data_IF_720787563296
#
_entry.id   IF_720787563296
#
_cell.length_a   1.000
_cell.length_b   1.000
_cell.length_c   1.000
_cell.angle_alpha   90.00
_cell.angle_beta   90.00
_cell.angle_gamma   90.00
#
_symmetry.space_group_name_H-M   'P 1'
#
loop_
_entity.id
_entity.type
_entity.pdbx_description
1 polymer ?
#
# COMPACT_ATOMS: atom_id res chain seq x y z
N UNK A 1 56.35 5.32 -5.21
CA UNK A 1 57.04 3.70 -5.29
C UNK A 1 56.40 2.48 -4.74
N UNK A 2 56.96 1.46 -5.54
CA UNK A 2 56.75 -0.19 -5.53
C UNK A 2 55.10 -0.40 -5.54
N UNK A 3 54.67 -1.16 -6.03
CA UNK A 3 54.68 -2.38 -6.91
C UNK A 3 53.75 -3.30 -7.22
N UNK A 4 53.10 -3.37 -8.51
CA UNK A 4 52.48 -4.28 -9.21
C UNK A 4 52.93 -5.90 -8.93
N UNK A 5 52.31 -6.77 -8.89
CA UNK A 5 51.93 -7.96 -9.80
C UNK A 5 51.06 -8.35 -9.76
N UNK A 6 50.15 -9.22 -10.84
CA UNK A 6 48.72 -10.11 -10.68
C UNK A 6 49.59 -11.61 -10.97
N UNK A 7 48.73 -12.62 -10.73
CA UNK A 7 48.94 -13.74 -10.87
C UNK A 7 47.28 -14.47 -11.84
N UNK A 8 47.60 -14.42 -13.07
CA UNK A 8 47.00 -15.75 -13.93
C UNK A 8 47.29 -16.53 -13.78
N UNK A 9 46.24 -17.96 -13.94
CA UNK A 9 47.07 -19.43 -14.34
C UNK A 9 46.07 -20.09 -15.10
N UNK A 10 46.14 -20.72 -16.11
CA UNK A 10 45.13 -20.95 -17.04
C UNK A 10 45.58 -22.66 -17.04
N UNK A 11 44.07 -23.15 -18.01
CA UNK A 11 44.46 -24.37 -18.43
C UNK A 11 44.57 -25.85 -17.61
N UNK A 12 43.87 -26.63 -18.41
CA UNK A 12 43.97 -27.56 -19.15
C UNK A 12 43.10 -28.57 -19.58
N UNK A 13 42.36 -28.81 -20.73
CA UNK A 13 42.26 -30.02 -21.20
C UNK A 13 42.73 -31.72 -21.21
N UNK A 14 41.07 -32.70 -21.19
CA UNK A 14 41.35 -33.67 -22.20
C UNK A 14 40.13 -34.23 -21.90
N UNK A 15 39.07 -34.26 -23.13
CA UNK A 15 39.39 -35.41 -24.27
C UNK A 15 39.27 -36.80 -24.02
N UNK A 16 38.29 -37.50 -24.45
CA UNK A 16 38.57 -38.87 -24.79
C UNK A 16 37.45 -39.51 -25.47
N UNK A 17 37.21 -39.79 -26.94
CA UNK A 17 36.72 -40.08 -27.83
C UNK A 17 36.89 -42.27 -27.67
N UNK A 18 35.79 -42.38 -27.85
CA UNK A 18 35.90 -44.49 -28.08
C UNK A 18 34.63 -44.57 -29.05
N UNK A 19 35.17 -44.83 -30.79
CA UNK A 19 34.69 -44.99 -31.71
C UNK A 19 34.19 -46.90 -31.22
N UNK A 20 32.93 -46.96 -31.27
CA UNK A 20 32.30 -48.34 -31.81
C UNK A 20 31.35 -48.79 -32.09
N UNK A 21 31.75 -49.99 -33.38
CA UNK A 21 31.16 -49.76 -34.53
C UNK A 21 29.91 -51.17 -34.59
N UNK A 22 28.84 -50.85 -35.38
CA UNK A 22 28.09 -50.75 -36.67
C UNK A 22 27.55 -52.92 -36.13
N UNK A 23 26.10 -52.77 -35.89
CA UNK A 23 25.42 -54.23 -35.70
C UNK A 23 24.49 -54.21 -36.55
N UNK A 24 24.22 -54.68 -37.88
CA UNK A 24 23.20 -54.58 -38.24
C UNK A 24 22.18 -55.89 -38.17
N UNK A 25 20.68 -55.76 -37.65
CA UNK A 25 19.77 -56.17 -37.37
C UNK A 25 18.32 -56.09 -37.91
N UNK A 26 17.84 -56.68 -39.00
CA UNK A 26 16.47 -56.35 -40.03
C UNK A 26 15.41 -56.53 -38.25
N UNK A 27 14.55 -55.60 -37.97
CA UNK A 27 13.35 -56.30 -37.34
C UNK A 27 12.42 -55.04 -37.04
N UNK A 28 11.27 -55.83 -37.84
CA UNK A 28 10.06 -54.44 -37.96
C UNK A 28 9.68 -53.66 -36.73
N UNK A 29 9.69 -52.18 -37.00
CA UNK A 29 9.08 -51.39 -36.22
C UNK A 29 7.44 -51.38 -36.36
N UNK A 30 6.46 -51.98 -35.36
CA UNK A 30 5.46 -50.94 -35.01
C UNK A 30 5.42 -49.62 -34.70
N UNK A 31 4.86 -48.89 -34.82
CA UNK A 31 4.67 -47.17 -34.91
C UNK A 31 4.62 -47.07 -33.63
N UNK A 32 5.72 -45.80 -33.43
CA UNK A 32 5.52 -45.97 -31.40
C UNK A 32 3.98 -44.96 -31.44
N UNK A 33 3.07 -45.40 -30.00
CA UNK A 33 2.15 -43.88 -30.12
C UNK A 33 2.76 -43.00 -29.66
N UNK A 34 1.79 -41.97 -30.60
CA UNK A 34 2.24 -40.68 -30.54
C UNK A 34 1.97 -40.34 -29.08
N UNK A 35 2.77 -39.37 -28.29
CA UNK A 35 2.12 -38.73 -27.08
C UNK A 35 0.76 -38.30 -27.30
N UNK A 36 -0.02 -38.40 -26.12
CA UNK A 36 -1.37 -37.63 -26.39
C UNK A 36 -0.81 -36.42 -25.46
N UNK A 37 -1.25 -35.34 -26.63
CA UNK A 37 -0.99 -34.15 -26.63
C UNK A 37 -2.33 -33.80 -25.40
N UNK A 38 -1.39 -33.35 -24.47
CA UNK A 38 -2.15 -32.93 -23.17
C UNK A 38 -3.56 -32.05 -23.82
N UNK A 39 -4.47 -31.71 -23.14
CA UNK A 39 -5.24 -30.89 -23.45
C UNK A 39 -4.68 -29.82 -22.58
N UNK A 40 -4.54 -28.30 -22.85
CA UNK A 40 -4.46 -27.53 -21.94
C UNK A 40 -5.32 -27.84 -20.79
N UNK A 41 -4.67 -27.66 -19.71
CA UNK A 41 -5.77 -27.72 -18.01
C UNK A 41 -6.11 -26.12 -18.13
N UNK A 42 -7.38 -25.81 -19.07
CA UNK A 42 -7.70 -24.61 -18.55
C UNK A 42 -7.80 -24.47 -17.27
N UNK A 43 -7.36 -23.42 -16.53
CA UNK A 43 -7.47 -22.81 -15.17
C UNK A 43 -8.66 -22.20 -15.12
N UNK A 44 -9.33 -22.41 -13.99
CA UNK A 44 -10.36 -21.95 -13.38
C UNK A 44 -10.72 -20.57 -13.77
N UNK A 45 -11.72 -19.86 -14.61
CA UNK A 45 -11.93 -18.39 -14.47
C UNK A 45 -12.30 -18.12 -13.17
N UNK A 46 -11.66 -17.27 -12.67
CA UNK A 46 -11.82 -16.68 -11.60
C UNK A 46 -13.44 -16.23 -11.15
N UNK A 47 -13.59 -16.77 -10.10
CA UNK A 47 -15.24 -16.60 -9.41
C UNK A 47 -15.63 -15.15 -9.08
N UNK A 48 -16.20 -14.82 -9.64
CA UNK A 48 -16.96 -12.76 -9.72
C UNK A 48 -17.02 -13.04 -8.50
N UNK A 49 -16.38 -12.06 -7.20
CA UNK A 49 -17.31 -11.55 -6.46
C UNK A 49 -18.82 -11.54 -5.85
N UNK A 50 -19.49 -12.04 -5.77
CA UNK A 50 -20.75 -11.46 -5.41
C UNK A 50 -21.58 -11.07 -4.21
N UNK A 51 -22.12 -10.40 -3.98
CA UNK A 51 -22.80 -10.27 -2.84
C UNK A 51 -22.50 -9.34 -1.95
N UNK A 52 -22.86 -8.79 -0.84
CA UNK A 52 -22.42 -7.59 0.51
C UNK A 52 -21.19 -7.00 0.10
N UNK A 53 -20.63 -5.91 -0.19
CA UNK A 53 -19.33 -5.25 -0.16
C UNK A 53 -19.05 -4.11 0.93
N UNK A 54 -18.48 -4.26 1.94
CA UNK A 54 -17.90 -3.40 2.85
C UNK A 54 -16.93 -2.76 2.80
N UNK A 55 -16.70 -1.37 2.85
CA UNK A 55 -15.53 -0.82 2.53
C UNK A 55 -15.29 -0.26 4.20
N UNK A 56 -13.94 -0.24 4.55
CA UNK A 56 -13.98 0.24 6.04
C UNK A 56 -12.35 0.80 5.92
N UNK A 57 -12.05 1.96 6.75
CA UNK A 57 -11.18 2.37 6.53
C UNK A 57 -11.07 3.93 7.05
N UNK A 58 -9.71 4.64 6.79
CA UNK A 58 -9.44 6.25 7.02
C UNK A 58 -9.92 7.32 5.60
N UNK A 59 -9.26 7.93 5.53
CA UNK A 59 -9.08 9.60 4.80
C UNK A 59 -9.14 8.98 3.81
N UNK A 60 -8.07 8.16 3.78
CA UNK A 60 -7.88 7.74 2.03
C UNK A 60 -8.65 6.71 1.33
N UNK A 61 -9.42 6.03 2.47
CA UNK A 61 -10.65 5.07 1.92
C UNK A 61 -11.96 6.04 1.58
N UNK A 62 -12.19 6.90 2.39
CA UNK A 62 -12.95 7.70 2.15
C UNK A 62 -13.21 8.47 1.08
N UNK A 63 -11.91 8.57 0.56
CA UNK A 63 -12.11 9.96 -0.63
C UNK A 63 -11.91 11.09 -0.33
N UNK A 64 -11.63 11.57 0.74
CA UNK A 64 -11.65 13.16 1.69
C UNK A 64 -11.54 14.09 0.83
N UNK A 65 -12.40 14.80 0.50
CA UNK A 65 -12.65 16.26 -0.53
C UNK A 65 -12.98 16.09 -1.55
N UNK A 66 -12.84 14.79 -2.52
CA UNK A 66 -12.90 14.40 -3.82
C UNK A 66 -14.76 14.57 -4.11
N UNK A 67 -15.07 14.91 -5.40
CA UNK A 67 -16.46 15.17 -5.42
C UNK A 67 -17.24 13.93 -5.95
N UNK A 68 -18.07 13.52 -5.75
CA UNK A 68 -19.24 14.34 -5.17
C UNK A 68 -18.67 13.27 -3.60
N UNK A 69 -18.92 14.54 -2.42
CA UNK A 69 -19.22 13.82 -1.02
C UNK A 69 -20.65 13.80 -0.67
N UNK A 70 -20.32 13.29 0.25
CA UNK A 70 -22.29 12.11 1.08
C UNK A 70 -21.64 11.24 1.78
N UNK A 71 -22.60 11.06 2.27
CA UNK A 71 -22.88 10.11 3.54
C UNK A 71 -23.26 10.98 4.91
N UNK A 72 -23.56 9.84 6.20
CA UNK A 72 -23.56 10.79 7.41
C UNK A 72 -22.65 9.75 8.49
N UNK A 73 -21.92 10.57 8.93
CA UNK A 73 -21.80 12.22 9.13
C UNK A 73 -20.82 12.98 8.00
N UNK A 74 -21.02 13.97 7.83
CA UNK A 74 -20.56 14.66 7.12
C UNK A 74 -19.19 14.53 7.30
N UNK A 75 -18.68 14.53 7.95
CA UNK A 75 -17.15 14.88 8.72
C UNK A 75 -16.31 13.61 8.49
N UNK A 76 -17.58 12.62 7.50
CA UNK A 76 -16.55 11.46 7.40
C UNK A 76 -15.54 11.70 6.59
N UNK A 77 -16.20 12.76 5.68
CA UNK A 77 -15.93 12.97 4.20
C UNK A 77 -15.44 11.98 2.82
N UNK A 78 -16.83 10.93 2.93
CA UNK A 78 -16.95 9.80 2.15
C UNK A 78 -17.05 10.45 0.43
N UNK A 79 -16.10 10.43 -0.19
CA UNK A 79 -17.08 10.41 -1.51
C UNK A 79 -17.41 9.48 -2.63
N UNK A 80 -18.31 9.98 -3.57
CA UNK A 80 -18.66 8.59 -4.14
C UNK A 80 -17.94 8.28 -5.77
N UNK A 81 -16.54 8.81 -5.24
CA UNK A 81 -15.73 8.29 -6.32
C UNK A 81 -14.54 7.80 -5.89
N UNK A 82 -14.03 7.90 -4.46
CA UNK A 82 -13.42 6.68 -4.05
C UNK A 82 -13.23 5.77 -4.21
N UNK A 83 -12.31 4.93 -4.09
CA UNK A 83 -11.70 3.47 -4.91
C UNK A 83 -12.86 2.80 -4.30
N UNK A 84 -13.42 2.34 -3.36
CA UNK A 84 -14.62 1.31 -2.87
C UNK A 84 -15.43 1.78 -3.66
N UNK A 85 -15.73 2.74 -4.03
CA UNK A 85 -17.05 2.81 -4.63
C UNK A 85 -16.82 2.61 -6.30
N UNK A 86 -15.37 2.86 -6.69
CA UNK A 86 -15.42 2.99 -8.11
C UNK A 86 -15.03 1.08 -8.38
N UNK A 87 -14.49 0.10 -7.09
CA UNK A 87 -14.62 -1.12 -7.22
C UNK A 87 -16.12 -1.69 -7.29
N UNK A 88 -16.70 -1.11 -6.54
CA UNK A 88 -17.62 -1.90 -6.38
C UNK A 88 -19.00 -1.03 -7.96
N UNK A 89 -18.52 -0.05 -8.49
CA UNK A 89 -19.06 -0.17 -9.75
C UNK A 89 -18.63 -1.12 -10.78
N UNK A 90 -17.31 -0.83 -10.94
CA UNK A 90 -16.61 -1.78 -11.66
C UNK A 90 -17.05 -3.25 -11.58
N UNK A 91 -17.42 -3.36 -10.41
CA UNK A 91 -17.54 -5.36 -10.14
C UNK A 91 -19.00 -5.61 -9.98
N UNK A 92 -19.78 -4.31 -10.47
CA UNK A 92 -21.25 -4.60 -10.72
C UNK A 92 -21.74 -4.83 -9.02
N UNK A 93 -21.55 -4.10 -7.86
CA UNK A 93 -22.33 -4.90 -6.64
C UNK A 93 -23.31 -3.57 -6.75
N UNK A 94 -24.00 -4.32 -5.66
CA UNK A 94 -25.58 -3.22 -5.96
C UNK A 94 -25.47 -3.01 -4.26
N UNK A 95 -25.22 -4.37 -3.58
CA UNK A 95 -25.08 -4.35 -2.03
C UNK A 95 -23.71 -3.75 -1.78
N UNK A 96 -23.67 -2.27 -1.42
CA UNK A 96 -22.20 -1.83 -1.10
C UNK A 96 -22.77 -0.63 -0.03
N UNK A 97 -21.98 -1.31 0.42
CA UNK A 97 -21.63 0.03 2.43
C UNK A 97 -20.61 0.48 2.53
N UNK A 98 -20.25 1.96 2.40
CA UNK A 98 -18.93 2.52 2.65
C UNK A 98 -19.02 3.03 3.96
N UNK A 99 -18.65 2.79 5.53
CA UNK A 99 -18.54 2.98 6.56
C UNK A 99 -16.56 3.75 6.99
N UNK A 100 -16.08 3.82 5.74
CA UNK A 100 -14.69 4.67 6.28
C UNK A 100 -15.12 6.49 6.88
N UNK A 101 -14.06 6.54 7.64
CA UNK A 101 -14.37 7.71 7.96
C UNK A 101 -12.91 8.44 7.79
N UNK A 102 -12.76 10.03 7.93
CA UNK A 102 -11.33 10.47 7.80
C UNK A 102 -11.00 10.42 9.32
N UNK A 103 -9.64 10.34 9.74
CA UNK A 103 -9.32 10.41 10.92
C UNK A 103 -9.26 9.25 11.71
N UNK A 104 -9.84 8.27 10.93
CA UNK A 104 -10.08 7.00 11.81
C UNK A 104 -8.75 6.28 12.16
N UNK A 105 -8.90 5.94 13.07
CA UNK A 105 -7.76 5.11 13.52
C UNK A 105 -8.07 3.30 14.20
N UNK A 106 -7.30 2.38 14.10
CA UNK A 106 -7.97 1.05 14.56
C UNK A 106 -8.55 1.22 15.62
N UNK A 107 -8.27 1.90 16.47
CA UNK A 107 -9.59 1.87 17.42
C UNK A 107 -10.93 2.30 17.37
N UNK A 108 -11.59 2.93 16.13
CA UNK A 108 -12.61 3.29 15.62
C UNK A 108 -13.46 2.28 14.98
N UNK A 109 -12.47 0.97 14.68
CA UNK A 109 -13.15 0.02 13.47
C UNK A 109 -14.39 -0.90 14.75
N UNK A 110 -14.10 -0.37 16.42
CA UNK A 110 -14.41 -1.40 17.43
C UNK A 110 -15.52 -0.23 18.44
N UNK A 111 -14.92 0.76 18.15
CA UNK A 111 -15.73 2.04 18.59
C UNK A 111 -16.22 3.29 17.88
N UNK A 112 -17.21 3.87 18.28
CA UNK A 112 -17.34 4.79 17.74
C UNK A 112 -16.71 6.27 17.25
N UNK A 113 -16.86 6.80 16.54
CA UNK A 113 -15.76 7.69 16.12
C UNK A 113 -16.63 9.11 16.28
N UNK A 114 -16.35 10.09 16.80
CA UNK A 114 -17.09 11.61 16.47
C UNK A 114 -15.64 12.28 15.62
N UNK A 115 -16.80 13.14 14.52
CA UNK A 115 -16.54 14.32 13.85
C UNK A 115 -17.18 15.37 14.38
N UNK A 116 -16.48 16.42 13.73
CA UNK A 116 -17.47 17.68 13.58
C UNK A 116 -18.72 17.72 13.78
N UNK A 117 -19.51 16.94 13.00
CA UNK A 117 -21.15 17.23 12.77
C UNK A 117 -21.73 15.81 13.05
N UNK A 118 -21.23 15.10 14.02
CA UNK A 118 -21.70 13.57 14.70
C UNK A 118 -20.90 12.53 14.74
N UNK A 119 -21.35 11.16 14.75
CA UNK A 119 -20.50 10.58 14.90
C UNK A 119 -20.78 9.29 13.93
N UNK A 120 -19.68 8.72 13.67
CA UNK A 120 -19.63 7.51 13.07
C UNK A 120 -19.50 5.75 13.91
N UNK A 121 -20.91 5.15 13.70
CA UNK A 121 -20.94 4.46 14.49
C UNK A 121 -19.23 3.20 14.30
N UNK A 122 -19.20 2.22 15.43
CA UNK A 122 -17.95 1.32 15.12
C UNK A 122 -18.08 0.89 13.61
N UNK A 123 -16.70 1.21 12.85
CA UNK A 123 -17.29 0.54 11.63
C UNK A 123 -16.95 -0.96 11.69
N UNK A 124 -16.93 -1.85 11.94
CA UNK A 124 -17.46 -3.17 12.33
C UNK A 124 -18.77 -3.47 12.11
N UNK A 125 -19.42 -2.75 12.99
CA UNK A 125 -20.84 -3.25 12.93
C UNK A 125 -21.52 -3.18 11.60
N UNK A 126 -20.58 -2.75 10.68
CA UNK A 126 -21.58 -2.66 9.05
C UNK A 126 -21.03 -4.15 9.15
N UNK A 127 -20.18 -5.12 9.15
CA UNK A 127 -19.46 -6.39 8.84
C UNK A 127 -20.30 -7.73 9.34
N UNK A 128 -21.02 -8.55 8.70
CA UNK A 128 -21.78 -9.79 8.87
C UNK A 128 -21.45 -11.04 8.40
N UNK A 129 -22.16 -12.37 8.67
CA UNK A 129 -22.17 -13.09 7.88
C UNK A 129 -22.10 -13.13 6.21
N UNK A 130 -23.29 -12.29 6.04
CA UNK A 130 -23.83 -12.17 4.64
C UNK A 130 -23.01 -10.91 3.90
N UNK A 131 -21.63 -10.74 4.20
CA UNK A 131 -20.43 -9.55 4.01
C UNK A 131 -20.10 -10.89 2.92
N UNK A 132 -19.47 -10.75 1.98
CA UNK A 132 -18.51 -11.38 0.82
C UNK A 132 -17.37 -10.51 0.29
N UNK A 133 -17.31 -9.01 0.62
CA UNK A 133 -16.43 -8.44 0.34
C UNK A 133 -15.58 -7.39 1.67
N UNK A 134 -14.31 -7.17 1.89
CA UNK A 134 -13.65 -6.26 2.74
C UNK A 134 -13.14 -5.97 2.18
N UNK A 135 -12.90 -4.68 2.36
CA UNK A 135 -11.37 -3.68 2.09
C UNK A 135 -11.61 -3.04 3.36
N UNK A 136 -10.21 -2.98 3.55
CA UNK A 136 -9.71 -2.14 4.97
C UNK A 136 -8.37 -1.11 4.75
N UNK A 137 -8.94 -0.06 4.63
CA UNK A 137 -7.47 0.84 4.22
C UNK A 137 -6.78 1.60 5.78
N UNK A 138 -6.42 1.14 6.68
CA UNK A 138 -5.99 2.12 8.22
C UNK A 138 -4.87 1.98 8.79
N UNK A 139 -4.49 2.80 9.72
CA UNK A 139 -3.39 2.30 10.31
C UNK A 139 -2.20 3.61 10.44
N UNK A 140 -2.43 4.62 9.30
CA UNK A 140 -1.81 5.67 9.09
C UNK A 140 -1.71 6.88 10.23
N UNK A 141 -3.19 6.86 10.66
CA UNK A 141 -3.27 7.98 11.79
C UNK A 141 -2.89 6.91 13.00
N UNK A 142 -2.92 5.57 13.28
CA UNK A 142 -2.39 5.43 14.44
C UNK A 142 -0.83 5.33 14.65
N UNK A 143 -0.13 5.60 13.37
CA UNK A 143 0.71 5.48 13.06
C UNK A 143 1.40 6.77 14.09
N UNK A 144 0.66 7.43 13.16
CA UNK A 144 1.06 8.98 13.20
C UNK A 144 1.94 9.50 12.33
N UNK A 145 1.40 9.04 11.07
CA UNK A 145 2.68 9.81 9.85
C UNK A 145 2.02 11.16 9.85
N UNK A 146 0.97 11.63 9.74
CA UNK A 146 0.40 13.41 9.81
C UNK A 146 1.61 14.12 11.01
N UNK A 147 1.60 13.26 12.23
CA UNK A 147 2.23 14.13 13.49
C UNK A 147 3.89 14.34 13.14
N UNK A 148 4.37 13.08 12.32
CA UNK A 148 5.92 13.04 11.79
C UNK A 148 6.24 14.19 10.86
N UNK A 149 5.28 13.84 9.86
CA UNK A 149 5.07 15.00 9.00
C UNK A 149 5.55 16.61 9.58
N UNK A 150 4.58 16.70 10.19
CA UNK A 150 3.90 18.08 10.98
C UNK A 150 4.93 18.22 11.63
N UNK A 151 5.41 17.50 12.69
CA UNK A 151 6.66 17.71 13.15
C UNK A 151 8.46 18.01 12.73
N UNK A 152 8.43 17.33 11.54
CA UNK A 152 9.70 17.76 10.49
C UNK A 152 9.31 19.03 9.38
N UNK A 153 7.83 19.62 9.37
CA UNK A 153 8.43 21.38 9.22
C UNK A 153 8.56 21.67 9.82
N UNK A 154 8.56 21.64 11.28
CA UNK A 154 8.76 22.68 12.62
C UNK A 154 10.20 22.52 12.92
N UNK A 155 10.89 21.34 13.10
CA UNK A 155 12.12 21.24 13.01
C UNK A 155 13.13 21.79 12.09
N UNK A 156 12.56 21.75 10.51
CA UNK A 156 13.34 22.34 10.20
C UNK A 156 13.37 23.88 9.78
N UNK A 157 11.95 23.83 10.22
CA UNK A 157 11.92 25.46 10.49
C UNK A 157 13.23 26.26 11.61
N UNK A 158 12.56 25.41 12.60
CA UNK A 158 13.18 25.68 14.04
C UNK A 158 14.83 25.86 13.26
N UNK A 159 15.38 25.04 12.86
CA UNK A 159 16.71 24.45 12.47
C UNK A 159 17.41 25.77 11.72
N UNK A 160 16.28 26.19 10.42
CA UNK A 160 16.63 27.72 9.15
C UNK A 160 16.79 28.72 10.02
N UNK A 161 16.01 29.20 11.29
CA UNK A 161 16.19 30.28 12.34
C UNK A 161 17.13 30.17 13.52
N UNK A 162 17.85 29.50 13.45
CA UNK A 162 19.25 29.07 14.60
C UNK A 162 20.43 28.86 14.30
N UNK A 163 20.39 29.11 12.47
CA UNK A 163 21.47 28.79 11.72
C UNK A 163 22.21 27.69 12.32
N UNK A 164 21.82 26.76 12.26
CA UNK A 164 22.89 25.44 12.93
C UNK A 164 22.37 24.62 12.15
N UNK A 165 23.67 24.22 11.41
CA UNK A 165 23.75 23.39 9.86
C UNK A 165 23.71 21.76 10.59
N UNK A 166 22.19 21.00 10.58
CA UNK A 166 22.19 19.72 11.01
C UNK A 166 21.06 19.55 9.77
N UNK A 167 22.11 18.70 8.86
CA UNK A 167 21.21 18.51 7.31
C UNK A 167 19.92 17.50 7.27
N UNK A 168 19.73 17.16 8.57
CA UNK A 168 18.58 16.42 8.83
C UNK A 168 17.70 16.27 10.19
N UNK A 169 17.37 17.56 10.92
CA UNK A 169 17.28 17.57 11.93
C UNK A 169 15.78 16.93 12.49
N UNK A 170 14.53 16.46 11.39
CA UNK A 170 13.66 15.97 11.67
C UNK A 170 14.29 14.35 12.58
N UNK A 171 15.06 13.96 11.22
CA UNK A 171 15.51 12.65 11.31
C UNK A 171 16.40 12.44 12.60
N UNK A 172 17.50 13.41 13.02
CA UNK A 172 17.66 13.17 14.37
C UNK A 172 17.13 13.57 15.27
N UNK A 173 15.78 14.56 15.41
CA UNK A 173 14.62 14.48 16.33
C UNK A 173 14.19 12.99 16.82
N UNK A 174 13.59 12.38 16.08
CA UNK A 174 13.17 11.02 15.94
C UNK A 174 14.27 9.85 15.80
N UNK A 175 15.43 10.16 15.69
CA UNK A 175 16.63 8.41 15.85
C UNK A 175 16.84 8.74 16.80
N UNK A 176 17.73 10.12 17.38
CA UNK A 176 18.91 10.40 18.77
C UNK A 176 18.14 11.37 19.99
N UNK A 177 17.17 12.01 19.31
CA UNK A 177 16.70 13.24 20.03
C UNK A 177 15.43 13.01 20.83
N UNK A 178 14.70 14.18 20.95
CA UNK A 178 13.53 13.65 22.01
C UNK A 178 12.48 12.50 21.81
N UNK A 179 12.61 12.48 20.18
CA UNK A 179 11.27 11.53 19.61
C UNK A 179 11.62 10.45 19.69
N UNK A 180 12.95 10.05 20.01
CA UNK A 180 13.97 8.44 19.84
C UNK A 180 12.47 7.77 20.27
N UNK A 181 12.54 6.89 18.99
CA UNK A 181 12.09 5.70 19.23
C UNK A 181 10.49 5.58 19.22
N UNK A 182 9.63 6.66 19.25
CA UNK A 182 8.59 7.27 19.08
C UNK A 182 7.69 6.37 17.83
N UNK A 183 8.22 7.05 16.60
CA UNK A 183 7.65 6.30 15.71
C UNK A 183 7.77 4.75 15.44
N UNK A 184 8.78 4.14 15.71
CA UNK A 184 8.74 2.50 16.70
C UNK A 184 7.60 2.00 17.62
N UNK A 185 7.41 2.82 18.63
CA UNK A 185 6.29 2.31 19.37
C UNK A 185 5.15 2.19 18.94
N UNK A 186 4.74 3.92 18.19
CA UNK A 186 3.78 3.66 17.63
C UNK A 186 3.18 2.57 16.43
N UNK A 187 4.11 2.10 15.67
CA UNK A 187 3.93 1.32 14.32
C UNK A 187 3.66 0.11 15.24
N UNK A 188 4.52 -0.50 16.41
CA UNK A 188 4.51 -1.75 17.28
C UNK A 188 2.97 -1.61 17.79
N UNK A 189 2.51 -0.86 18.32
CA UNK A 189 1.24 -0.86 19.00
C UNK A 189 -0.04 -1.00 17.90
N UNK A 190 0.25 -0.35 16.33
CA UNK A 190 -0.39 0.29 15.33
C UNK A 190 -0.96 -1.84 14.56
N UNK A 191 0.47 -2.48 14.64
CA UNK A 191 0.52 -3.98 14.15
C UNK A 191 -0.36 -5.11 15.27
N UNK A 192 -0.26 -4.56 16.64
CA UNK A 192 -0.73 -5.41 17.78
C UNK A 192 -2.47 -5.09 17.23
N UNK A 193 -2.71 -4.06 17.60
CA UNK A 193 -4.55 -3.57 17.39
C UNK A 193 -4.47 -3.98 15.62
N UNK A 194 -4.30 -3.98 14.72
CA UNK A 194 -4.54 -4.29 13.59
C UNK A 194 -4.57 -6.38 13.52
N UNK A 195 -4.05 -6.69 13.84
CA UNK A 195 -3.95 -8.16 14.18
C UNK A 195 -5.08 -8.17 14.79
N UNK A 196 -5.67 -7.84 15.73
CA UNK A 196 -7.13 -7.59 16.44
C UNK A 196 -8.25 -7.46 15.65
N UNK A 197 -8.11 -6.89 14.62
CA UNK A 197 -9.54 -6.26 13.86
C UNK A 197 -9.42 -6.89 12.54
N UNK A 198 -8.15 -7.62 11.74
CA UNK A 198 -8.37 -8.94 10.94
C UNK A 198 -8.62 -9.87 11.69
N UNK A 199 -8.60 -10.33 12.96
CA UNK A 199 -9.27 -11.69 13.52
C UNK A 199 -10.82 -11.05 13.38
N UNK A 200 -10.97 -10.03 14.35
CA UNK A 200 -12.46 -9.37 14.42
C UNK A 200 -13.16 -9.86 12.76
N UNK A 201 -12.70 -9.23 11.74
CA UNK A 201 -13.78 -9.07 10.68
C UNK A 201 -13.46 -10.63 10.13
N UNK A 202 -12.20 -11.50 10.23
CA UNK A 202 -12.74 -13.18 9.64
C UNK A 202 -13.77 -13.29 10.59
N UNK A 203 -14.05 -13.22 12.10
CA UNK A 203 -14.85 -13.89 12.43
C UNK A 203 -16.57 -13.48 12.22
N UNK A 204 -16.31 -12.50 12.00
CA UNK A 204 -18.16 -11.76 12.03
C UNK A 204 -18.24 -11.87 10.12
N UNK A 205 -17.44 -12.21 9.31
CA UNK A 205 -17.45 -12.66 7.39
C UNK A 205 -16.93 -13.48 7.58
N UNK A 206 -17.14 -15.09 7.66
CA UNK A 206 -16.03 -16.26 7.47
C UNK A 206 -15.85 -16.45 5.66
N UNK A 207 -16.84 -15.89 5.19
CA UNK A 207 -16.69 -16.35 3.93
C UNK A 207 -16.59 -14.80 3.10
N UNK A 208 -16.10 -13.65 3.64
CA UNK A 208 -15.59 -12.83 2.76
C UNK A 208 -14.15 -12.96 2.13
N UNK A 209 -14.13 -11.99 1.31
CA UNK A 209 -12.76 -12.22 0.53
C UNK A 209 -12.39 -10.62 1.12
N UNK A 210 -11.18 -11.17 2.69
CA UNK A 210 -10.56 -9.80 3.14
C UNK A 210 -9.45 -9.22 2.12
N UNK A 211 -9.40 -7.69 1.79
CA UNK A 211 -8.12 -7.07 1.44
C UNK A 211 -8.02 -5.83 2.37
N UNK A 212 -6.94 -6.43 2.51
CA UNK A 212 -5.82 -4.97 3.89
C UNK A 212 -5.02 -4.19 2.02
N UNK A 213 -5.48 -2.27 2.42
CA UNK A 213 -5.16 -1.94 1.18
C UNK A 213 -4.10 -1.09 1.91
N UNK A 214 -3.00 -0.97 1.26
CA UNK A 214 -2.13 -0.47 1.75
C UNK A 214 -2.07 0.99 1.77
N UNK A 215 -0.90 2.39 1.89
CA UNK A 215 -0.77 3.58 1.20
C UNK A 215 -0.40 3.87 0.17
N UNK A 216 -0.41 4.47 -1.00
CA UNK A 216 0.48 4.92 -2.04
C UNK A 216 1.30 5.71 -1.49
N UNK A 217 2.16 6.05 -2.40
CA UNK A 217 3.39 6.66 -2.48
C UNK A 217 3.35 8.16 -2.28
N UNK A 218 3.83 8.63 -1.29
CA UNK A 218 3.33 10.15 -0.99
C UNK A 218 4.60 11.05 -1.36
N UNK A 219 5.84 10.03 -1.29
CA UNK A 219 7.38 10.95 -1.60
C UNK A 219 7.67 10.56 -2.07
N UNK A 220 8.82 10.77 -3.50
CA UNK A 220 9.99 10.11 -4.51
C UNK A 220 10.49 9.52 -3.75
N UNK A 221 11.26 8.05 -4.22
CA UNK A 221 12.83 7.57 -4.09
C UNK A 221 13.83 8.11 -3.87
N UNK A 222 13.68 9.49 -4.62
CA UNK A 222 14.82 10.64 -4.63
C UNK A 222 14.33 12.06 -4.18
N UNK A 223 14.88 12.38 -2.96
CA UNK A 223 14.15 13.66 -2.23
C UNK A 223 14.35 14.86 -3.02
N UNK A 224 15.22 15.05 -3.70
CA UNK A 224 15.88 15.72 -4.57
C UNK A 224 14.81 16.62 -5.59
N UNK A 225 13.76 15.34 -5.98
CA UNK A 225 12.71 15.60 -6.61
C UNK A 225 11.81 16.76 -6.21
N UNK A 226 11.31 16.60 -4.77
CA UNK A 226 10.90 17.21 -4.09
C UNK A 226 11.14 18.86 -4.10
N UNK A 227 12.33 19.48 -4.41
CA UNK A 227 12.72 20.56 -3.77
C UNK A 227 12.09 21.85 -4.31
N UNK A 228 11.24 21.63 -5.65
CA UNK A 228 10.30 22.79 -6.33
C UNK A 228 8.77 22.65 -5.14
N UNK A 229 8.26 21.79 -4.80
CA UNK A 229 6.91 21.60 -4.21
C UNK A 229 7.09 21.52 -2.78
N UNK A 230 8.15 21.52 -2.06
CA UNK A 230 8.04 21.66 -0.20
C UNK A 230 9.54 22.45 -0.13
N UNK A 231 10.27 22.73 -1.18
CA UNK A 231 10.65 24.35 -1.15
C UNK A 231 11.87 24.01 -0.48
N UNK A 232 12.70 25.36 0.35
CA UNK A 232 14.16 24.46 0.92
C UNK A 232 13.46 24.57 2.56
N UNK A 233 12.44 24.48 2.52
CA UNK A 233 11.62 24.18 3.81
C UNK A 233 11.65 22.70 4.48
N UNK A 234 12.30 22.21 3.99
CA UNK A 234 12.35 20.60 4.53
C UNK A 234 13.80 20.04 3.94
N UNK A 235 14.54 19.78 4.82
CA UNK A 235 16.16 18.70 4.18
C UNK A 235 15.76 17.45 3.37
N UNK A 236 16.05 17.16 2.40
CA UNK A 236 16.28 16.39 1.33
C UNK A 236 16.25 14.86 2.59
N UNK A 237 17.62 15.30 3.38
CA UNK A 237 17.54 13.88 4.46
C UNK A 237 16.41 13.71 4.61
N UNK A 238 15.40 14.16 5.71
CA UNK A 238 14.31 14.33 6.16
C UNK A 238 13.58 13.79 5.31
N UNK A 239 13.20 14.39 3.77
CA UNK A 239 11.79 14.03 3.33
C UNK A 239 12.37 12.27 2.95
N UNK A 240 13.63 12.12 2.85
CA UNK A 240 14.08 10.19 2.72
C UNK A 240 13.59 9.36 3.82
N UNK A 241 13.85 10.45 5.16
CA UNK A 241 13.48 9.59 6.28
C UNK A 241 11.85 9.70 6.52
N UNK A 242 11.05 10.63 5.81
CA UNK A 242 9.63 10.56 6.03
C UNK A 242 9.62 9.92 5.05
N UNK A 243 9.56 9.52 3.81
CA UNK A 243 10.13 8.29 2.82
C UNK A 243 10.05 6.65 3.50
N UNK A 244 11.02 6.78 4.20
CA UNK A 244 11.54 5.64 4.97
C UNK A 244 10.10 5.02 5.67
N UNK A 245 9.66 5.93 6.89
CA UNK A 245 8.63 5.72 7.61
C UNK A 245 7.21 5.16 6.62
N UNK A 246 6.77 5.67 5.78
CA UNK A 246 5.98 5.22 4.81
C UNK A 246 6.20 3.99 4.00
N UNK A 247 7.11 3.31 3.84
CA UNK A 247 8.04 2.21 3.26
C UNK A 247 7.80 1.21 4.49
N UNK A 248 7.87 1.14 5.78
CA UNK A 248 7.68 0.52 7.28
C UNK A 248 6.64 0.65 7.45
N UNK A 249 5.48 1.44 7.07
CA UNK A 249 4.48 1.33 7.33
C UNK A 249 3.71 -0.23 6.70
N UNK A 250 3.61 0.34 5.01
CA UNK A 250 3.04 -0.49 4.34
C UNK A 250 3.89 -1.58 4.35
N UNK A 251 4.98 -2.15 5.03
CA UNK A 251 5.73 -3.38 5.07
C UNK A 251 5.54 -3.90 6.33
N UNK A 252 5.10 -3.61 7.59
CA UNK A 252 3.96 -3.55 8.38
C UNK A 252 2.52 -4.10 8.03
N UNK A 253 1.93 -3.56 7.20
CA UNK A 253 0.28 -3.26 7.34
C UNK A 253 0.68 -5.25 6.49
N UNK A 254 1.26 -5.43 5.33
CA UNK A 254 1.80 -6.33 4.69
C UNK A 254 2.41 -7.81 5.32
N UNK A 255 2.78 -7.91 6.12
CA UNK A 255 2.75 -8.74 7.04
C UNK A 255 1.89 -8.72 7.66
N UNK A 256 1.25 -7.89 8.66
CA UNK A 256 -0.31 -8.22 9.08
C UNK A 256 -1.25 -8.70 8.07
N UNK A 257 -1.19 -8.39 6.74
CA UNK A 257 -2.09 -8.77 6.36
C UNK A 257 -1.73 -10.86 5.81
N UNK A 258 0.00 -11.17 5.81
CA UNK A 258 0.04 -12.43 5.59
C UNK A 258 0.06 -13.11 6.47
N UNK A 259 0.28 -12.66 7.69
CA UNK A 259 -0.09 -13.24 9.19
C UNK A 259 -1.51 -13.68 9.48
N UNK A 260 -2.41 -12.73 8.95
CA UNK A 260 -3.80 -13.18 9.34
C UNK A 260 -4.23 -14.17 8.22
N UNK A 261 -3.75 -14.23 6.84
CA UNK A 261 -4.12 -15.04 5.43
C UNK A 261 -4.83 -14.37 5.04
N UNK A 262 -5.05 -12.40 4.85
CA UNK A 262 -5.91 -12.23 4.15
C UNK A 262 -4.77 -11.37 2.88
N UNK A 263 -5.50 -10.92 1.73
CA UNK A 263 -5.00 -10.01 0.78
C UNK A 263 -4.10 -8.39 1.51
N UNK A 264 -3.11 -8.69 0.84
CA UNK A 264 -2.28 -7.35 1.07
C UNK A 264 -2.48 -6.68 -0.42
N UNK A 265 -2.92 -5.21 -0.74
CA UNK A 265 -3.38 -4.99 -1.80
C UNK A 265 -2.45 -3.40 -1.99
N UNK A 266 -0.85 -4.01 -2.36
CA UNK A 266 0.09 -2.89 -3.03
C UNK A 266 -0.27 -1.62 -3.43
N UNK A 267 -0.45 -0.61 -2.89
CA UNK A 267 -0.82 0.60 -3.41
C UNK A 267 0.38 1.53 -3.31
N UNK A 268 1.37 1.22 -2.83
CA UNK A 268 2.78 1.63 -3.06
C UNK A 268 3.50 1.61 -4.02
N UNK A 269 3.52 0.52 -4.62
CA UNK A 269 4.21 -0.15 -5.48
C UNK A 269 3.73 0.37 -7.02
N UNK A 270 2.13 0.68 -7.26
CA UNK A 270 1.73 1.03 -8.41
C UNK A 270 1.41 2.89 -8.52
N UNK A 271 1.76 3.31 -7.35
CA UNK A 271 2.06 4.77 -7.03
C UNK A 271 3.37 5.32 -7.67
N UNK A 272 4.17 4.57 -7.74
CA UNK A 272 5.57 5.15 -7.82
C UNK A 272 5.62 6.05 -9.16
N UNK A 273 5.96 7.15 -9.09
CA UNK A 273 5.99 8.65 -9.83
C UNK A 273 4.78 9.29 -10.40
N UNK A 274 4.14 8.86 -9.51
CA UNK A 274 2.83 9.78 -9.19
C UNK A 274 2.48 10.22 -7.65
N UNK A 275 3.74 10.34 -7.06
CA UNK A 275 3.77 10.93 -5.37
C UNK A 275 2.86 12.88 -5.82
N UNK A 276 3.67 13.12 -4.75
CA UNK A 276 2.90 14.67 -4.29
C UNK A 276 4.21 16.08 -5.03
N UNK A 277 5.08 15.52 -5.18
CA UNK A 277 6.19 16.15 -5.74
C UNK A 277 6.28 16.10 -7.29
N UNK A 278 5.01 15.39 -8.33
CA UNK A 278 5.34 15.42 -9.38
C UNK A 278 4.02 16.15 -9.81
N UNK A 279 4.43 16.64 -11.37
CA UNK A 279 3.57 18.02 -12.00
C UNK A 279 1.89 17.36 -11.72
N UNK A 280 1.31 18.90 -11.96
CA UNK A 280 -0.10 18.32 -12.08
C UNK A 280 -0.49 17.85 -13.08
N UNK A 281 -1.53 16.66 -12.65
CA UNK A 281 -2.13 15.97 -13.91
C UNK A 281 -1.21 14.66 -14.11
N UNK A 282 -0.04 14.44 -13.43
CA UNK A 282 0.79 13.48 -13.21
C UNK A 282 0.52 12.51 -11.54
N UNK A 283 0.66 13.70 -10.78
CA UNK A 283 0.71 13.24 -9.50
C UNK A 283 -0.71 12.78 -8.95
N UNK A 284 -0.49 11.61 -8.43
CA UNK A 284 -2.08 11.04 -7.64
C UNK A 284 -2.34 11.83 -6.42
N UNK A 285 -1.30 11.92 -5.59
CA UNK A 285 -1.18 12.84 -4.00
C UNK A 285 -1.52 14.47 -4.31
N UNK A 286 -2.14 14.84 -3.11
CA UNK A 286 -2.50 16.36 -3.25
C UNK A 286 -0.93 16.47 -2.82
N UNK A 287 -0.02 18.12 -3.18
CA UNK A 287 1.07 18.49 -1.97
C UNK A 287 0.68 19.00 -1.33
N UNK A 288 1.30 19.60 0.30
CA UNK A 288 1.08 19.72 1.50
C UNK A 288 0.55 21.20 0.88
N UNK A 289 0.39 22.25 -0.07
CA UNK A 289 0.16 23.50 -0.90
C UNK A 289 -1.21 22.87 -1.77
N UNK A 290 -1.84 22.04 -1.42
CA UNK A 290 -3.12 21.70 -2.37
C UNK A 290 -4.01 22.68 -2.69
N UNK A 291 -3.75 23.89 -2.25
CA UNK A 291 -4.83 24.49 -2.65
C UNK A 291 -6.10 24.72 -2.08
N UNK A 292 -7.37 26.03 -2.55
CA UNK A 292 -8.41 25.53 -1.55
C UNK A 292 -9.44 24.44 -1.92
N UNK A 293 -10.17 23.84 -0.91
CA UNK A 293 -11.04 22.85 -0.90
C UNK A 293 -10.65 21.48 -1.27
N UNK A 294 -9.09 21.59 -1.47
CA UNK A 294 -8.50 19.91 -1.69
C UNK A 294 -8.21 19.31 -0.50
N UNK A 295 -7.51 18.22 -0.43
CA UNK A 295 -7.00 17.65 1.20
C UNK A 295 -5.55 17.35 0.45
N UNK A 296 -4.94 18.17 1.24
CA UNK A 296 -3.19 17.92 1.42
C UNK A 296 -2.50 16.60 1.39
N UNK A 297 -1.96 16.12 1.16
CA UNK A 297 -1.13 14.79 1.09
C UNK A 297 -1.77 13.35 0.96
N UNK A 298 -3.26 13.92 0.65
CA UNK A 298 -3.82 12.81 -0.08
C UNK A 298 -4.32 12.43 -1.49
N UNK A 299 -4.76 11.09 -1.84
CA UNK A 299 -4.87 10.71 -3.07
C UNK A 299 -6.36 11.50 -3.65
N UNK A 300 -5.85 12.17 -4.78
CA UNK A 300 -6.90 12.65 -5.54
C UNK A 300 -7.45 12.23 -6.75
N UNK A 301 -8.61 12.41 -7.22
CA UNK A 301 -9.08 11.60 -8.18
C UNK A 301 -8.55 10.36 -8.94
N UNK A 302 -7.27 10.74 -9.65
CA UNK A 302 -6.67 9.88 -10.41
C UNK A 302 -6.11 8.47 -9.43
N UNK A 303 -5.62 9.12 -7.48
CA UNK A 303 -4.72 8.48 -6.96
C UNK A 303 -5.82 7.74 -6.74
N UNK A 304 -6.98 8.00 -6.55
CA UNK A 304 -8.09 6.80 -6.00
C UNK A 304 -8.84 5.89 -7.30
N UNK A 305 -8.65 5.91 -8.65
CA UNK A 305 -8.26 5.06 -9.80
C UNK A 305 -7.33 4.25 -9.48
N UNK A 306 -6.19 5.36 -9.66
CA UNK A 306 -4.99 4.41 -9.24
C UNK A 306 -5.20 2.84 -8.35
N UNK A 307 -5.52 3.44 -7.09
CA UNK A 307 -5.76 2.39 -5.53
C UNK A 307 -6.73 1.60 -6.40
N UNK A 308 -8.06 2.18 -6.81
CA UNK A 308 -9.66 0.54 -7.26
C UNK A 308 -8.87 -0.21 -8.11
N UNK A 309 -7.64 0.56 -8.95
CA UNK A 309 -7.06 -0.51 -9.62
C UNK A 309 -6.77 -1.74 -9.39
N UNK A 310 -5.49 -1.56 -8.18
CA UNK A 310 -4.73 -2.23 -7.32
C UNK A 310 -5.82 -3.29 -6.91
N UNK A 311 -6.64 -2.85 -6.25
CA UNK A 311 -7.55 -3.55 -5.47
C UNK A 311 -8.30 -4.77 -6.94
N UNK A 312 -8.74 -4.31 -7.93
CA UNK A 312 -9.69 -5.36 -8.91
C UNK A 312 -8.19 -6.04 -9.25
N UNK A 313 -6.85 -5.74 -9.10
CA UNK A 313 -6.21 -6.27 -9.77
C UNK A 313 -5.51 -7.80 -8.55
N UNK A 314 -5.68 -7.44 -7.09
CA UNK A 314 -5.30 -8.23 -6.23
C UNK A 314 -6.98 -9.37 -6.21
N UNK A 315 -7.93 -8.62 -6.63
CA UNK A 315 -9.27 -9.66 -6.61
C UNK A 315 -8.76 -10.59 -7.81
N UNK A 316 -8.05 -10.42 -8.94
CA UNK A 316 -7.86 -11.24 -10.25
C UNK A 316 -7.26 -12.32 -9.74
N UNK A 317 -6.48 -11.91 -9.09
CA UNK A 317 -5.27 -12.83 -8.96
C UNK A 317 -5.43 -13.96 -7.86
N UNK A 318 -6.65 -13.80 -7.03
CA UNK A 318 -7.00 -14.51 -5.81
C UNK A 318 -8.19 -15.62 -6.33
N UNK A 319 -8.59 -15.16 -7.64
CA UNK A 319 -9.83 -16.27 -7.96
C UNK A 319 -9.42 -17.16 -9.05
#
# INVERSE_FOLDING_TARGET
>A
MRRRLPVALAAALAGAALIGAAGCGAGGTAPAPKPDRASPTTSPSPTPVTGPYVALGDSYTSGLRIPPQGGTPQGCGRSGANYPSLVAQRLDLKDFTDVSCSGARTGDLTAAQRTEDGTNPPQLDAVSAATRLVTLGIGGNDAGFMDVLGRCAVENLRHSLIGKGDAAPCRTYYTTGAGSGEVQRKMTTTAERLTAVLGEIKRRAPQAEVLLVGYPALLPQDPGRCAETLGDGIADADIGFVAEQERQLNGMLRQRAEAAGVAFVDTYSSSTGHDMCEAEGTRWIEPLDAGKGLAPIHPNAQGQQGMATAVLSALRQRS
#
